data_IF_452228443160
#
_entry.id   IF_452228443160
#
_cell.length_a   1.000
_cell.length_b   1.000
_cell.length_c   1.000
_cell.angle_alpha   90.00
_cell.angle_beta   90.00
_cell.angle_gamma   90.00
#
_symmetry.space_group_name_H-M   'P 1'
#
loop_
_entity.id
_entity.type
_entity.pdbx_description
1 polymer ?
#
# COMPACT_ATOMS: atom_id res chain seq x y z
N UNK A 1 4.94 10.06 -21.79
CA UNK A 1 3.44 9.24 -21.18
C UNK A 1 2.43 8.78 -22.63
N UNK A 2 2.08 7.37 -22.56
CA UNK A 2 1.06 6.57 -23.27
C UNK A 2 0.26 6.47 -22.66
N UNK A 3 -0.97 7.24 -23.37
CA UNK A 3 -2.44 6.73 -23.51
C UNK A 3 -3.00 5.69 -24.24
N UNK A 4 -3.93 5.07 -23.81
CA UNK A 4 -5.02 4.13 -24.56
C UNK A 4 -6.13 4.86 -24.57
N UNK A 5 -6.81 4.75 -26.49
CA UNK A 5 -8.02 5.49 -26.27
C UNK A 5 -8.56 4.96 -27.13
N UNK A 6 -9.68 4.79 -26.92
CA UNK A 6 -10.89 3.70 -27.83
C UNK A 6 -11.13 4.65 -29.23
N UNK A 7 -11.26 3.92 -30.15
CA UNK A 7 -11.35 4.67 -31.36
C UNK A 7 -12.61 5.66 -31.53
N UNK A 8 -13.81 5.39 -31.08
CA UNK A 8 -15.01 6.26 -31.33
C UNK A 8 -14.82 7.13 -30.09
N UNK A 9 -14.07 7.71 -29.63
CA UNK A 9 -13.73 8.65 -28.65
C UNK A 9 -12.62 9.49 -29.15
N UNK A 10 -11.81 9.13 -30.04
CA UNK A 10 -10.62 9.87 -30.56
C UNK A 10 -10.57 10.91 -30.79
N UNK A 11 -11.39 11.09 -32.16
CA UNK A 11 -11.77 12.70 -33.03
C UNK A 11 -11.85 13.46 -32.01
N UNK A 12 -13.07 13.11 -30.33
CA UNK A 12 -13.27 14.33 -30.18
C UNK A 12 -11.52 14.39 -29.07
N UNK A 13 -11.25 13.86 -28.63
CA UNK A 13 -9.93 13.44 -27.82
C UNK A 13 -8.69 14.58 -28.53
N UNK A 14 -8.99 13.88 -30.11
CA UNK A 14 -7.54 14.48 -30.73
C UNK A 14 -7.88 16.21 -31.43
N UNK A 15 -9.44 16.66 -31.61
CA UNK A 15 -9.88 17.98 -31.49
C UNK A 15 -9.14 18.82 -29.99
N UNK A 16 -9.09 17.97 -29.20
CA UNK A 16 -9.04 18.60 -27.60
C UNK A 16 -7.74 19.21 -27.78
N UNK A 17 -6.75 17.99 -27.66
CA UNK A 17 -5.41 18.14 -27.93
C UNK A 17 -4.88 18.81 -28.70
N UNK A 18 -4.97 19.00 -29.37
CA UNK A 18 -5.01 20.29 -31.11
C UNK A 18 -5.27 21.64 -30.28
N UNK A 19 -6.11 21.37 -29.78
CA UNK A 19 -6.39 23.16 -29.22
C UNK A 19 -5.45 23.24 -27.95
N UNK A 20 -4.95 22.32 -27.23
CA UNK A 20 -4.13 22.21 -26.31
C UNK A 20 -2.71 22.57 -26.88
N UNK A 21 -2.48 21.88 -28.11
CA UNK A 21 -1.18 22.13 -28.69
C UNK A 21 -0.58 23.48 -29.20
N UNK A 22 -2.13 23.80 -30.20
CA UNK A 22 -1.93 25.54 -30.17
C UNK A 22 -1.99 26.42 -29.28
N UNK A 23 -2.40 26.42 -28.29
CA UNK A 23 -2.13 27.31 -27.10
C UNK A 23 -1.15 27.21 -26.74
N UNK A 24 -0.33 25.95 -26.18
CA UNK A 24 1.23 25.91 -25.35
C UNK A 24 1.86 26.39 -26.85
N UNK A 25 1.84 26.38 -28.20
CA UNK A 25 2.72 26.39 -29.31
C UNK A 25 2.85 28.51 -28.68
N UNK A 26 1.51 29.06 -28.65
CA UNK A 26 1.22 30.48 -28.43
C UNK A 26 2.18 31.03 -27.13
N UNK A 27 2.68 30.21 -26.38
CA UNK A 27 2.94 30.81 -25.12
C UNK A 27 4.13 30.11 -24.75
N UNK A 28 4.83 29.32 -26.22
CA UNK A 28 6.18 28.78 -26.09
C UNK A 28 6.43 27.56 -25.84
N UNK A 29 5.65 26.99 -25.26
CA UNK A 29 5.41 25.44 -24.41
C UNK A 29 5.72 24.58 -25.31
N UNK A 30 6.88 23.73 -25.23
CA UNK A 30 6.73 22.46 -26.28
C UNK A 30 5.79 21.19 -25.58
N UNK A 31 4.09 21.63 -25.89
CA UNK A 31 3.55 20.17 -25.41
C UNK A 31 3.33 19.99 -26.74
N UNK A 32 3.52 18.71 -27.21
CA UNK A 32 3.63 17.74 -28.42
C UNK A 32 2.50 16.19 -28.24
N UNK A 33 1.96 15.72 -28.66
CA UNK A 33 1.47 14.71 -28.60
C UNK A 33 1.63 13.23 -29.96
N UNK A 34 1.71 12.51 -30.17
CA UNK A 34 1.57 11.65 -31.30
C UNK A 34 0.74 10.97 -31.28
N UNK A 35 0.27 9.96 -32.57
CA UNK A 35 -0.38 8.65 -32.01
C UNK A 35 1.25 7.23 -32.68
N UNK A 36 1.17 6.56 -31.90
CA UNK A 36 2.23 5.77 -31.98
C UNK A 36 1.89 4.29 -32.54
N UNK A 37 0.76 4.24 -31.94
CA UNK A 37 0.29 2.75 -33.09
C UNK A 37 -1.45 2.19 -32.45
N UNK A 38 -1.96 1.48 -32.86
CA UNK A 38 -2.97 0.57 -32.04
C UNK A 38 -3.11 -0.32 -32.09
N UNK A 39 -4.34 -1.06 -30.95
CA UNK A 39 -4.16 -2.20 -31.00
C UNK A 39 -6.04 -2.81 -31.06
N UNK A 40 -5.99 -3.93 -31.35
CA UNK A 40 -7.31 -4.14 -31.41
C UNK A 40 -7.75 -5.38 -29.94
N UNK A 41 -8.86 -5.29 -29.39
CA UNK A 41 -9.13 -5.67 -28.18
C UNK A 41 -10.14 -6.84 -28.38
N UNK A 42 -10.31 -7.99 -28.40
CA UNK A 42 -10.92 -8.61 -28.49
C UNK A 42 -12.20 -8.85 -27.32
N UNK A 43 -12.97 -8.09 -27.16
CA UNK A 43 -14.51 -8.60 -26.26
C UNK A 43 -15.20 -9.79 -26.72
N UNK A 44 -15.53 -10.63 -26.07
CA UNK A 44 -16.52 -11.50 -26.24
C UNK A 44 -17.92 -11.51 -25.02
N UNK A 45 -19.18 -11.19 -25.63
CA UNK A 45 -20.48 -10.50 -24.99
C UNK A 45 -20.54 -12.25 -24.16
N UNK A 46 -20.60 -12.43 -22.98
CA UNK A 46 -20.74 -14.03 -22.38
C UNK A 46 -22.16 -13.83 -22.49
N UNK A 47 -23.18 -13.28 -22.55
CA UNK A 47 -24.75 -13.46 -22.42
C UNK A 47 -24.87 -13.94 -24.16
N UNK A 48 -24.56 -13.38 -25.17
CA UNK A 48 -25.12 -13.25 -26.35
C UNK A 48 -23.70 -13.94 -27.65
N UNK A 49 -22.78 -14.53 -26.92
CA UNK A 49 -21.74 -15.33 -27.36
C UNK A 49 -21.07 -14.24 -28.22
N UNK A 50 -21.55 -13.69 -28.99
CA UNK A 50 -21.34 -11.86 -29.93
C UNK A 50 -19.92 -11.49 -29.39
N UNK A 51 -18.93 -11.72 -30.42
CA UNK A 51 -17.42 -11.68 -30.76
C UNK A 51 -17.48 -9.72 -30.96
N UNK A 52 -17.14 -9.27 -30.17
CA UNK A 52 -17.25 -7.43 -30.63
C UNK A 52 -15.48 -7.70 -30.52
N UNK A 53 -15.07 -6.33 -31.80
CA UNK A 53 -13.59 -6.50 -31.78
C UNK A 53 -13.68 -4.66 -31.52
N UNK A 54 -13.12 -4.37 -30.43
CA UNK A 54 -12.37 -2.32 -29.65
C UNK A 54 -10.95 -2.04 -30.30
N UNK A 55 -10.93 -1.45 -31.46
CA UNK A 55 -9.61 -0.71 -31.58
C UNK A 55 -9.17 0.74 -30.62
N UNK A 56 -8.09 0.47 -30.09
CA UNK A 56 -7.69 1.39 -29.25
C UNK A 56 -6.37 1.95 -29.92
N UNK A 57 -6.56 3.30 -29.98
CA UNK A 57 -5.35 4.27 -30.65
C UNK A 57 -4.14 4.59 -29.92
N UNK A 58 -3.21 4.54 -29.56
CA UNK A 58 -2.30 4.48 -28.39
C UNK A 58 -1.62 5.95 -28.92
N UNK A 59 -1.37 7.00 -27.87
CA UNK A 59 -1.10 8.23 -27.88
C UNK A 59 0.23 8.38 -26.94
N UNK A 60 0.99 9.53 -27.51
CA UNK A 60 2.01 9.50 -26.59
C UNK A 60 2.03 10.81 -26.56
N UNK A 61 2.04 11.47 -24.81
CA UNK A 61 2.40 12.90 -25.03
C UNK A 61 3.65 13.47 -24.09
N UNK A 62 4.08 14.18 -25.09
CA UNK A 62 5.24 14.97 -24.38
C UNK A 62 5.21 16.28 -24.69
N UNK A 63 5.83 17.27 -23.17
CA UNK A 63 5.85 18.52 -22.53
C UNK A 63 5.78 18.64 -21.27
N UNK A 64 6.14 19.90 -20.73
CA UNK A 64 6.18 20.60 -19.52
C UNK A 64 5.57 21.64 -19.45
N UNK A 65 4.05 21.62 -18.93
CA UNK A 65 3.44 23.19 -18.64
C UNK A 65 4.02 24.13 -17.82
N UNK A 66 5.02 24.92 -18.41
CA UNK A 66 6.03 25.68 -17.65
C UNK A 66 5.88 27.06 -18.46
N UNK A 67 5.21 28.08 -17.36
CA UNK A 67 5.54 29.51 -17.91
C UNK A 67 6.44 30.04 -17.18
N UNK A 68 7.52 30.83 -17.18
CA UNK A 68 8.45 31.95 -16.54
C UNK A 68 8.57 31.16 -15.14
N UNK A 69 9.39 29.65 -15.59
CA UNK A 69 9.56 28.69 -14.75
C UNK A 69 8.33 28.58 -13.53
N UNK A 70 7.37 28.63 -13.37
CA UNK A 70 5.97 28.37 -12.95
C UNK A 70 5.80 26.73 -13.38
N UNK A 71 5.49 25.82 -12.33
CA UNK A 71 5.01 24.84 -12.54
C UNK A 71 4.00 24.26 -11.70
N UNK A 72 2.83 23.81 -11.76
CA UNK A 72 2.12 22.95 -11.15
C UNK A 72 2.51 21.51 -10.03
N UNK A 73 2.45 21.53 -9.47
CA UNK A 73 2.90 20.22 -8.07
C UNK A 73 2.03 19.87 -7.51
N UNK A 74 0.91 20.11 -7.34
CA UNK A 74 -0.64 19.29 -6.79
C UNK A 74 -1.50 20.39 -6.78
N UNK A 75 -3.01 19.49 -6.36
CA UNK A 75 -3.99 19.76 -6.42
C UNK A 75 -4.47 19.40 -5.29
N UNK A 76 -4.67 20.44 -4.68
CA UNK A 76 -5.63 20.62 -2.99
C UNK A 76 -6.71 20.28 -3.09
N UNK A 77 -7.61 19.57 -2.69
CA UNK A 77 -9.26 19.42 -2.66
C UNK A 77 -9.21 20.38 -1.16
N UNK A 78 -10.52 20.58 -1.01
CA UNK A 78 -10.29 21.67 0.50
C UNK A 78 -11.57 21.04 0.79
N UNK A 79 -11.33 20.57 1.85
CA UNK A 79 -11.93 20.37 3.18
C UNK A 79 -12.50 21.31 4.11
N UNK A 80 -13.01 20.68 5.16
CA UNK A 80 -13.14 21.21 6.70
C UNK A 80 -12.62 21.06 7.54
N UNK A 81 -11.48 19.57 7.47
CA UNK A 81 -10.94 19.67 8.59
C UNK A 81 -8.93 20.13 7.72
N UNK A 82 -9.70 20.03 6.52
CA UNK A 82 -7.68 20.20 5.95
C UNK A 82 -7.79 19.85 4.70
N UNK A 83 -6.43 20.20 3.84
CA UNK A 83 -6.94 20.10 2.33
C UNK A 83 -6.12 18.70 2.37
N UNK A 84 -6.97 17.96 1.23
CA UNK A 84 -6.33 16.46 0.41
C UNK A 84 -5.40 17.11 -0.37
N UNK A 85 -4.07 16.51 -0.20
CA UNK A 85 -3.19 17.07 -1.25
C UNK A 85 -2.93 15.71 -2.05
N UNK A 86 -3.16 16.11 -3.65
CA UNK A 86 -2.90 15.18 -5.12
C UNK A 86 -1.68 15.42 -5.59
N UNK A 87 -0.42 14.53 -5.52
CA UNK A 87 0.73 15.52 -5.66
C UNK A 87 0.50 14.93 -7.28
N UNK A 88 1.02 15.30 -8.37
CA UNK A 88 1.88 15.84 -9.68
C UNK A 88 2.63 15.20 -9.39
N UNK A 89 3.89 16.26 -8.88
CA UNK A 89 5.24 15.89 -8.96
C UNK A 89 5.52 15.25 -7.79
N UNK A 90 6.10 14.18 -8.01
CA UNK A 90 6.39 13.29 -6.45
C UNK A 90 7.73 13.64 -5.97
N UNK A 91 8.50 13.97 -6.60
CA UNK A 91 9.83 14.89 -6.26
C UNK A 91 10.14 15.82 -5.62
N UNK A 92 9.16 17.08 -5.84
CA UNK A 92 9.40 17.99 -5.10
C UNK A 92 8.76 18.24 -3.59
N UNK A 93 9.03 18.24 -2.62
CA UNK A 93 8.46 18.33 -1.85
C UNK A 93 7.29 19.38 -1.25
N UNK A 94 6.12 19.43 -0.98
CA UNK A 94 5.34 20.68 -0.97
C UNK A 94 5.18 21.01 1.05
N UNK A 95 5.30 22.34 0.92
CA UNK A 95 5.26 22.99 2.17
C UNK A 95 3.91 22.67 3.52
N UNK A 96 4.29 22.56 4.23
CA UNK A 96 3.08 21.95 5.12
C UNK A 96 2.22 22.89 5.59
N UNK A 97 2.22 24.17 4.91
CA UNK A 97 1.10 25.31 5.10
C UNK A 97 -0.20 24.85 4.01
N UNK A 98 0.14 23.84 2.48
CA UNK A 98 -0.91 23.90 1.95
C UNK A 98 -1.89 22.77 2.86
N UNK A 99 -1.35 22.01 3.77
CA UNK A 99 -2.37 20.78 4.47
C UNK A 99 -3.44 21.92 5.01
N UNK A 100 -3.20 22.95 5.68
CA UNK A 100 -4.57 23.77 6.21
C UNK A 100 -4.51 24.67 5.21
N UNK A 101 -3.98 25.41 4.60
CA UNK A 101 -4.64 26.57 4.34
C UNK A 101 -5.79 27.03 3.62
N UNK A 102 -6.31 28.29 3.48
CA UNK A 102 -8.21 28.61 3.22
C UNK A 102 -8.15 28.50 1.88
N UNK A 103 -9.44 28.30 1.60
CA UNK A 103 -9.90 28.18 0.05
C UNK A 103 -9.50 29.70 -0.40
N UNK A 104 -8.49 30.17 -0.72
CA UNK A 104 -7.55 31.84 -1.18
C UNK A 104 -6.69 31.81 -1.97
N UNK A 105 -7.16 32.15 -3.47
CA UNK A 105 -6.43 32.34 -4.42
C UNK A 105 -5.37 33.49 -4.10
N UNK A 106 -3.93 32.84 -4.07
CA UNK A 106 -3.15 33.72 -3.58
C UNK A 106 -2.48 34.65 -5.02
N UNK A 107 -3.24 34.67 -6.55
CA UNK A 107 -2.83 35.33 -7.30
C UNK A 107 -3.54 36.59 -7.50
N UNK A 108 -5.52 36.41 -7.00
CA UNK A 108 -6.13 37.48 -7.03
C UNK A 108 -6.60 37.63 -5.58
N UNK A 109 -6.22 37.09 -4.73
CA UNK A 109 -6.99 37.21 -3.41
C UNK A 109 -8.26 37.32 -2.80
N UNK A 110 -8.45 36.59 -3.83
CA UNK A 110 -10.05 36.26 -3.64
C UNK A 110 -10.58 34.92 -3.25
N UNK A 111 -11.49 35.36 -2.46
CA UNK A 111 -11.85 34.18 -0.93
C UNK A 111 -13.40 33.32 -1.58
N UNK A 112 -13.36 32.47 -2.95
CA UNK A 112 -14.49 31.82 -3.60
C UNK A 112 -14.75 30.76 -2.60
N UNK A 113 -16.04 29.73 -2.87
CA UNK A 113 -15.87 28.58 -2.87
C UNK A 113 -15.29 27.67 -4.00
N UNK A 114 -14.28 27.23 -3.56
CA UNK A 114 -13.58 26.36 -4.95
C UNK A 114 -13.58 24.94 -3.75
N UNK A 115 -13.93 24.03 -4.97
CA UNK A 115 -13.50 22.51 -4.59
C UNK A 115 -11.55 22.25 -4.94
N UNK A 116 -11.63 22.93 -5.62
CA UNK A 116 -9.83 22.89 -5.69
C UNK A 116 -9.28 24.14 -6.18
N UNK A 117 -8.57 23.48 -5.50
CA UNK A 117 -6.97 24.93 -5.99
C UNK A 117 -5.43 24.38 -5.89
N UNK A 118 -4.59 24.77 -6.46
CA UNK A 118 -3.07 24.16 -7.24
C UNK A 118 -2.36 25.02 -6.53
N UNK A 119 -1.47 24.14 -6.28
CA UNK A 119 -0.31 24.56 -6.10
C UNK A 119 1.12 24.43 -6.88
N UNK A 120 1.24 26.09 -7.04
CA UNK A 120 2.53 26.29 -8.17
C UNK A 120 3.89 26.84 -7.33
N UNK A 121 4.95 25.88 -8.09
CA UNK A 121 5.68 26.60 -7.68
C UNK A 121 7.07 26.89 -8.56
N UNK A 122 7.61 28.24 -8.33
CA UNK A 122 8.67 28.61 -9.66
C UNK A 122 9.95 28.29 -9.34
N UNK A 123 10.39 27.36 -10.11
CA UNK A 123 11.89 26.71 -9.92
C UNK A 123 13.28 27.50 -9.93
N UNK A 124 12.96 28.95 -10.21
CA UNK A 124 14.06 29.99 -10.04
C UNK A 124 13.87 30.71 -8.74
N UNK A 125 13.01 31.08 -8.63
CA UNK A 125 12.74 32.06 -6.80
C UNK A 125 12.37 31.37 -6.19
N UNK A 126 12.29 29.63 -6.20
CA UNK A 126 11.57 29.11 -4.95
C UNK A 126 10.06 29.71 -4.40
N UNK A 127 9.55 30.31 -5.17
CA UNK A 127 8.06 31.02 -4.92
C UNK A 127 7.24 29.77 -4.79
N UNK A 128 6.18 30.00 -3.35
CA UNK A 128 5.26 29.07 -3.83
C UNK A 128 3.57 29.83 -3.85
N UNK A 129 2.75 29.44 -4.48
CA UNK A 129 1.21 29.84 -4.44
C UNK A 129 0.40 29.01 -4.68
N UNK A 130 -0.55 28.95 -3.93
CA UNK A 130 -1.93 28.60 -4.00
C UNK A 130 -3.08 29.28 -5.14
N UNK A 131 -3.40 28.62 -6.26
CA UNK A 131 -4.20 29.34 -7.03
C UNK A 131 -5.59 28.94 -7.71
N UNK A 132 -6.79 29.40 -7.64
CA UNK A 132 -8.08 28.66 -8.75
C UNK A 132 -7.33 28.35 -10.03
N UNK A 133 -8.53 26.94 -10.62
CA UNK A 133 -8.27 26.90 -11.84
C UNK A 133 -8.29 27.66 -12.70
N UNK A 134 -8.84 29.32 -12.82
CA UNK A 134 -8.75 30.11 -13.70
C UNK A 134 -7.44 30.91 -13.68
N UNK A 135 -7.13 31.31 -12.55
CA UNK A 135 -5.35 31.84 -12.34
C UNK A 135 -4.40 30.89 -12.61
N UNK A 136 -4.79 29.24 -12.60
CA UNK A 136 -3.76 28.77 -13.04
C UNK A 136 -3.21 28.64 -14.62
N UNK A 137 -4.52 29.22 -15.08
CA UNK A 137 -4.30 29.28 -16.97
C UNK A 137 -2.92 30.43 -16.92
N UNK A 138 -3.09 31.11 -16.35
CA UNK A 138 -1.89 32.39 -16.24
C UNK A 138 -0.54 31.94 -15.98
N UNK A 139 -0.43 31.02 -15.35
CA UNK A 139 0.97 30.55 -14.78
C UNK A 139 1.59 29.10 -15.85
N UNK A 140 0.13 28.58 -16.31
CA UNK A 140 0.59 27.37 -17.69
C UNK A 140 0.07 27.75 -18.71
N UNK A 141 0.28 28.53 -19.68
CA UNK A 141 -0.02 29.09 -20.68
C UNK A 141 -1.75 28.26 -20.65
N UNK A 142 -2.35 28.00 -20.28
CA UNK A 142 -4.29 27.74 -20.39
C UNK A 142 -3.94 26.45 -19.75
N UNK A 143 -3.05 25.86 -19.68
CA UNK A 143 -2.95 23.99 -19.34
C UNK A 143 -1.98 23.63 -18.71
N UNK A 144 -2.56 22.51 -17.13
CA UNK A 144 -1.92 21.87 -16.80
C UNK A 144 -1.57 20.40 -17.67
N UNK A 145 -0.16 19.86 -17.60
CA UNK A 145 -0.50 18.28 -17.62
C UNK A 145 -1.61 17.57 -17.03
N UNK A 146 -1.96 18.10 -16.00
CA UNK A 146 -2.56 17.51 -15.12
C UNK A 146 -4.18 17.34 -16.03
N UNK A 147 -4.16 18.86 -16.19
CA UNK A 147 -5.95 18.97 -16.41
C UNK A 147 -6.02 17.60 -17.52
N UNK A 148 -4.82 17.42 -18.70
CA UNK A 148 -4.75 16.96 -19.97
C UNK A 148 -4.91 15.10 -19.17
N UNK A 149 -4.08 14.95 -18.12
CA UNK A 149 -3.48 13.83 -17.69
C UNK A 149 -5.20 13.09 -16.97
N UNK A 150 -5.78 13.79 -15.91
CA UNK A 150 -6.78 13.84 -15.26
C UNK A 150 -8.19 13.82 -16.66
N UNK A 151 -8.11 14.67 -17.05
CA UNK A 151 -9.31 14.70 -18.08
C UNK A 151 -9.05 13.03 -19.25
N UNK A 152 -7.57 12.77 -19.78
CA UNK A 152 -7.37 11.49 -20.28
C UNK A 152 -7.70 10.16 -19.18
N UNK A 153 -7.61 10.61 -18.01
CA UNK A 153 -7.96 9.32 -16.89
C UNK A 153 -8.83 9.45 -16.90
N UNK A 154 -10.21 10.29 -16.96
CA UNK A 154 -11.44 10.40 -16.81
C UNK A 154 -12.24 10.30 -18.01
N UNK A 155 -11.76 10.34 -19.28
CA UNK A 155 -11.89 9.46 -20.33
C UNK A 155 -11.78 7.74 -20.21
N UNK A 156 -10.57 7.28 -20.40
CA UNK A 156 -10.77 6.03 -19.61
C UNK A 156 -11.23 5.48 -18.56
N UNK A 157 -11.89 5.59 -17.31
CA UNK A 157 -13.30 5.46 -16.68
C UNK A 157 -14.80 5.41 -17.30
N UNK A 158 -14.66 6.75 -18.46
CA UNK A 158 -15.77 6.64 -18.91
C UNK A 158 -16.28 5.43 -19.95
N UNK A 159 -14.75 5.14 -20.70
CA UNK A 159 -15.01 3.61 -21.60
C UNK A 159 -15.11 2.80 -20.63
N UNK A 160 -14.40 2.33 -20.09
CA UNK A 160 -14.70 1.07 -18.54
C UNK A 160 -16.28 1.11 -18.00
N UNK A 161 -16.75 2.48 -18.12
CA UNK A 161 -18.77 2.59 -17.78
C UNK A 161 -19.24 2.96 -19.16
N UNK A 162 -19.98 1.61 -19.94
CA UNK A 162 -20.62 1.42 -20.95
C UNK A 162 -21.55 2.55 -20.65
N UNK A 163 -21.86 3.55 -21.22
CA UNK A 163 -22.74 4.22 -21.89
C UNK A 163 -23.71 5.03 -21.00
N UNK A 164 -23.18 5.89 -19.99
CA UNK A 164 -24.12 7.14 -19.21
C UNK A 164 -23.75 8.13 -19.69
N UNK A 165 -24.17 8.85 -20.59
CA UNK A 165 -24.51 9.96 -21.00
C UNK A 165 -25.30 10.92 -20.59
N UNK A 166 -24.70 11.32 -19.36
CA UNK A 166 -26.27 11.91 -18.71
C UNK A 166 -25.60 13.09 -17.20
N UNK A 167 -25.51 14.18 -17.09
CA UNK A 167 -25.09 15.23 -16.18
C UNK A 167 -24.10 14.56 -14.93
N UNK A 168 -22.97 15.61 -14.66
CA UNK A 168 -22.48 15.53 -13.70
C UNK A 168 -22.92 15.19 -12.29
N UNK A 169 -23.52 13.57 -11.69
CA UNK A 169 -23.90 13.20 -10.74
C UNK A 169 -22.67 12.35 -10.04
N UNK A 170 -22.53 12.96 -8.58
CA UNK A 170 -21.28 12.61 -8.32
C UNK A 170 -21.95 11.72 -7.00
N UNK A 171 -21.31 10.46 -7.18
CA UNK A 171 -21.70 9.61 -6.02
C UNK A 171 -20.39 9.36 -5.31
N UNK A 172 -21.17 9.46 -3.70
CA UNK A 172 -20.59 9.53 -2.84
C UNK A 172 -20.66 8.02 -1.77
N UNK A 173 -19.62 7.61 -1.55
CA UNK A 173 -19.59 6.26 -0.90
C UNK A 173 -19.02 6.24 0.24
N UNK A 174 -19.72 5.31 1.20
CA UNK A 174 -19.33 5.98 3.14
C UNK A 174 -18.01 5.28 2.76
N UNK A 175 -17.21 5.55 3.42
CA UNK A 175 -15.55 5.53 4.28
C UNK A 175 -16.08 3.85 4.79
N UNK A 176 -16.33 3.94 5.31
CA UNK A 176 -16.52 1.96 5.83
C UNK A 176 -17.04 0.93 5.19
N UNK A 177 -17.76 1.10 4.33
CA UNK A 177 -18.07 0.31 3.09
C UNK A 177 -16.75 0.25 1.88
N UNK A 178 -16.33 1.01 1.92
CA UNK A 178 -15.11 0.65 0.64
C UNK A 178 -13.35 0.36 1.43
N UNK A 179 -13.51 0.08 2.82
CA UNK A 179 -12.71 -0.02 3.52
C UNK A 179 -13.34 -1.76 3.75
N UNK A 180 -14.43 -2.10 4.34
CA UNK A 180 -14.78 -3.36 4.37
C UNK A 180 -14.83 -4.25 2.95
N UNK A 181 -15.35 -3.63 1.99
CA UNK A 181 -14.86 -4.17 0.13
C UNK A 181 -13.44 -4.30 0.07
N UNK A 182 -12.55 -3.58 0.39
CA UNK A 182 -11.45 -3.73 0.18
C UNK A 182 -10.72 -5.33 1.44
N UNK A 183 -11.44 -4.84 2.66
CA UNK A 183 -10.93 -5.81 3.26
C UNK A 183 -11.19 -7.36 2.79
N UNK A 184 -12.46 -7.67 2.18
CA UNK A 184 -12.74 -8.96 1.69
C UNK A 184 -12.12 -9.37 0.60
N UNK A 185 -11.66 -8.55 -0.22
CA UNK A 185 -10.62 -8.38 -1.21
C UNK A 185 -9.39 -9.27 -0.99
N UNK A 186 -9.07 -8.32 -0.36
CA UNK A 186 -7.49 -8.55 0.68
C UNK A 186 -6.82 -9.41 1.10
N UNK A 187 -8.57 -10.28 1.80
CA UNK A 187 -8.51 -11.77 3.01
C UNK A 187 -8.46 -12.71 1.77
N UNK A 188 -9.03 -12.71 0.65
CA UNK A 188 -8.96 -13.68 -0.08
C UNK A 188 -7.94 -13.55 -1.40
N UNK A 189 -7.26 -13.12 -1.79
CA UNK A 189 -6.60 -12.52 -2.71
C UNK A 189 -5.17 -11.97 -2.24
N UNK A 190 -5.40 -11.29 -1.31
CA UNK A 190 -4.03 -10.41 -1.05
C UNK A 190 -3.84 -9.14 -1.44
N UNK A 191 -3.32 -8.26 -1.59
CA UNK A 191 -2.98 -6.44 -1.96
C UNK A 191 -2.73 -7.00 -3.08
N UNK A 192 -2.87 -6.45 -4.32
CA UNK A 192 -2.30 -5.47 -5.59
C UNK A 192 -1.79 -4.67 -5.96
N UNK A 193 -1.35 -3.80 -5.67
CA UNK A 193 -0.82 -3.14 -6.41
C UNK A 193 -1.50 -2.40 -7.89
N UNK A 194 -1.26 -0.66 -7.71
CA UNK A 194 -1.50 -0.15 -8.79
C UNK A 194 -1.05 -0.40 -10.37
N UNK A 195 0.52 -1.38 -10.31
CA UNK A 195 1.34 -1.75 -11.18
C UNK A 195 0.38 -3.60 -11.62
N UNK A 196 -0.49 -3.56 -11.03
CA UNK A 196 -0.76 -5.07 -11.30
C UNK A 196 -1.78 -5.40 -12.57
N UNK A 197 -1.89 -6.34 -13.14
CA UNK A 197 -2.87 -6.62 -14.05
C UNK A 197 -4.34 -6.28 -13.57
N UNK A 198 -4.67 -6.78 -12.45
CA UNK A 198 -6.04 -6.53 -11.66
C UNK A 198 -5.59 -6.00 -10.62
N UNK A 199 -5.33 -4.47 -9.97
CA UNK A 199 -5.31 -3.83 -8.71
C UNK A 199 -6.23 -3.92 -8.29
N UNK A 200 -6.18 -3.99 -6.53
CA UNK A 200 -7.13 -4.21 -5.45
C UNK A 200 -8.35 -3.04 -5.59
N UNK A 201 -7.86 -1.78 -6.27
CA UNK A 201 -8.42 -0.77 -6.81
C UNK A 201 -9.51 -0.97 -7.16
N UNK A 202 -9.20 -1.46 -8.49
CA UNK A 202 -10.48 -1.90 -9.36
C UNK A 202 -11.21 -2.86 -8.47
N UNK A 203 -11.06 -3.99 -8.05
CA UNK A 203 -12.25 -4.88 -7.46
C UNK A 203 -12.86 -4.27 -6.58
N UNK A 204 -12.45 -3.40 -5.62
CA UNK A 204 -13.09 -2.62 -4.94
C UNK A 204 -14.47 -1.87 -5.77
N UNK A 205 -13.77 -1.28 -6.47
CA UNK A 205 -14.89 -0.19 -7.50
C UNK A 205 -16.01 -1.06 -8.58
N UNK A 206 -15.87 -2.61 -8.59
CA UNK A 206 -16.34 -3.41 -8.55
C UNK A 206 -17.69 -3.39 -8.22
N UNK A 207 -17.44 -4.11 -6.79
CA UNK A 207 -17.59 -4.37 -5.34
C UNK A 207 -18.93 -2.81 -4.97
N UNK A 208 -18.75 -1.99 -5.20
CA UNK A 208 -19.14 -1.02 -4.84
C UNK A 208 -20.22 -0.31 -5.80
N UNK A 209 -19.80 -0.50 -7.20
CA UNK A 209 -20.87 -0.35 -8.39
C UNK A 209 -22.34 -1.33 -7.95
N UNK A 210 -22.29 -2.65 -7.54
CA UNK A 210 -23.34 -3.76 -7.32
C UNK A 210 -23.66 -3.36 -6.25
N UNK A 211 -25.17 -3.39 -6.51
CA UNK A 211 -26.34 -3.17 -4.81
C UNK A 211 -26.02 -4.32 -4.49
N UNK A 212 -26.44 -6.08 -4.96
CA UNK A 212 -26.60 -7.37 -4.53
C UNK A 212 -25.62 -7.94 -4.47
N UNK A 213 -25.83 -8.27 -3.23
CA UNK A 213 -23.98 -9.88 -3.36
C UNK A 213 -24.17 -10.70 -4.86
N UNK A 214 -25.09 -11.12 -5.95
CA UNK A 214 -25.00 -12.15 -6.87
C UNK A 214 -24.07 -11.39 -7.77
N UNK A 215 -24.77 -9.67 -8.01
CA UNK A 215 -24.15 -9.52 -9.39
C UNK A 215 -22.24 -8.90 -9.14
N UNK A 216 -22.65 -8.60 -7.56
CA UNK A 216 -20.78 -8.76 -7.16
C UNK A 216 -19.65 -9.69 -6.92
N UNK A 217 -20.65 -11.17 -6.80
CA UNK A 217 -19.86 -11.81 -7.30
C UNK A 217 -19.96 -12.45 -8.73
N UNK A 218 -20.48 -12.40 -9.76
CA UNK A 218 -20.19 -12.50 -10.74
C UNK A 218 -19.05 -11.61 -11.44
N UNK A 219 -19.21 -10.38 -10.97
CA UNK A 219 -18.74 -9.27 -11.70
C UNK A 219 -17.14 -9.84 -11.15
N UNK A 220 -17.21 -9.31 -10.13
CA UNK A 220 -15.42 -10.30 -9.64
C UNK A 220 -15.04 -11.66 -9.96
N UNK A 221 -15.64 -12.71 -10.13
CA UNK A 221 -15.50 -13.72 -10.69
C UNK A 221 -15.29 -13.73 -12.28
N UNK A 222 -15.58 -12.83 -12.83
CA UNK A 222 -15.19 -12.74 -14.24
C UNK A 222 -14.50 -12.12 -14.56
N UNK A 223 -14.00 -10.99 -13.76
CA UNK A 223 -12.90 -9.99 -14.00
C UNK A 223 -11.43 -10.96 -13.44
N UNK A 224 -11.60 -12.15 -12.22
CA UNK A 224 -10.57 -12.95 -12.16
C UNK A 224 -10.11 -13.91 -12.95
N UNK A 225 -11.67 -14.37 -13.84
CA UNK A 225 -10.94 -15.65 -14.86
C UNK A 225 -10.33 -14.68 -16.00
N UNK A 226 -10.51 -13.66 -16.66
CA UNK A 226 -10.03 -12.79 -17.42
C UNK A 226 -8.58 -12.63 -16.92
N UNK A 227 -8.10 -11.86 -15.88
CA UNK A 227 -6.82 -12.19 -15.09
C UNK A 227 -6.43 -13.44 -15.04
N UNK A 228 -6.89 -14.68 -15.86
CA UNK A 228 -6.82 -15.39 -15.30
C UNK A 228 -5.73 -16.21 -13.88
N UNK A 229 -6.71 -15.47 -12.80
CA UNK A 229 -6.52 -16.34 -11.40
C UNK A 229 -7.76 -17.93 -11.28
N UNK A 230 -7.22 -18.48 -10.61
CA UNK A 230 -7.73 -20.01 -10.18
C UNK A 230 -8.69 -19.99 -9.00
N UNK A 231 -8.93 -18.42 -8.49
CA UNK A 231 -9.56 -18.27 -7.59
C UNK A 231 -11.01 -17.68 -7.96
N UNK A 232 -12.31 -18.25 -6.96
CA UNK A 232 -13.18 -17.35 -6.91
C UNK A 232 -13.97 -17.12 -5.62
N UNK A 233 -14.97 -16.11 -5.63
CA UNK A 233 -15.81 -15.41 -4.85
C UNK A 233 -17.17 -16.28 -4.56
N UNK A 234 -17.29 -15.98 -3.58
CA UNK A 234 -19.13 -16.64 -2.96
C UNK A 234 -19.53 -15.63 -2.28
N UNK A 235 -20.87 -15.88 -2.11
CA UNK A 235 -21.69 -15.34 -1.13
C UNK A 235 -21.11 -14.98 0.15
N UNK A 236 -20.52 -15.93 0.75
CA UNK A 236 -19.96 -15.81 2.10
C UNK A 236 -18.79 -14.93 2.40
N UNK A 237 -18.43 -14.92 1.20
CA UNK A 237 -16.90 -13.74 1.60
C UNK A 237 -17.70 -12.37 2.02
N UNK A 238 -19.26 -12.12 1.45
CA UNK A 238 -19.46 -10.76 2.06
C UNK A 238 -20.30 -10.32 2.54
N UNK A 239 -20.27 -11.53 3.73
CA UNK A 239 -21.37 -11.35 5.22
C UNK A 239 -20.95 -11.74 6.01
N UNK A 240 -19.63 -11.26 6.39
CA UNK A 240 -19.00 -11.50 7.96
C UNK A 240 -19.11 -10.71 8.84
N UNK A 241 -19.59 -10.88 9.78
CA UNK A 241 -19.26 -9.38 11.08
C UNK A 241 -17.99 -9.45 11.53
N UNK A 242 -17.23 -10.45 11.54
CA UNK A 242 -16.01 -9.95 11.53
C UNK A 242 -15.53 -8.95 10.92
N UNK A 243 -16.10 -8.83 9.76
CA UNK A 243 -15.17 -7.36 8.82
C UNK A 243 -15.59 -6.30 9.17
N UNK A 244 -17.00 -6.04 10.44
CA UNK A 244 -17.38 -4.91 10.63
C UNK A 244 -16.34 -4.20 11.78
N UNK A 245 -15.81 -5.07 12.52
CA UNK A 245 -15.04 -5.46 14.02
C UNK A 245 -13.66 -4.28 13.59
N UNK A 246 -13.04 -5.28 12.19
CA UNK A 246 -12.07 -5.13 11.61
C UNK A 246 -11.74 -3.53 11.23
N UNK A 247 -12.99 -3.26 10.22
CA UNK A 247 -13.34 -1.99 9.82
C UNK A 247 -12.93 -1.10 11.01
N UNK A 248 -13.73 -0.78 11.92
CA UNK A 248 -13.68 -0.19 12.90
C UNK A 248 -12.34 0.01 13.40
N UNK A 249 -11.31 -1.11 13.57
CA UNK A 249 -10.28 -1.11 14.38
C UNK A 249 -9.07 -0.59 13.52
N UNK A 250 -9.43 -0.57 11.62
CA UNK A 250 -8.53 0.02 10.71
C UNK A 250 -8.52 1.44 10.94
N UNK A 251 -10.46 2.14 11.13
CA UNK A 251 -10.30 3.63 11.13
C UNK A 251 -9.91 4.22 12.23
N UNK A 252 -9.74 3.16 13.47
CA UNK A 252 -9.13 3.55 14.84
C UNK A 252 -8.22 4.08 14.25
N UNK A 253 -6.92 3.01 13.94
CA UNK A 253 -5.97 2.76 13.58
C UNK A 253 -5.48 4.07 12.80
N UNK A 254 -5.79 4.30 12.46
CA UNK A 254 -5.43 5.32 11.04
C UNK A 254 -5.58 7.28 11.38
N UNK A 255 -7.24 6.93 12.53
CA UNK A 255 -7.25 8.35 12.98
C UNK A 255 -6.32 8.77 14.31
N UNK A 256 -5.73 7.88 14.87
CA UNK A 256 -4.81 7.81 15.77
C UNK A 256 -3.48 7.80 15.81
N UNK A 257 -2.98 7.79 14.20
CA UNK A 257 -1.30 7.94 14.06
C UNK A 257 -1.24 9.24 14.04
N UNK A 258 0.22 9.53 13.74
CA UNK A 258 0.27 11.01 13.75
C UNK A 258 0.60 11.59 12.14
N UNK A 259 -0.42 12.76 11.57
CA UNK A 259 -0.15 13.18 10.03
C UNK A 259 1.51 13.46 9.56
N UNK A 260 2.42 12.64 10.33
CA UNK A 260 3.98 12.92 9.38
C UNK A 260 3.96 12.78 7.72
N UNK A 261 3.06 12.39 7.35
CA UNK A 261 3.10 11.97 5.91
C UNK A 261 1.55 12.60 5.13
N UNK A 262 1.93 12.82 4.14
CA UNK A 262 0.70 13.65 3.29
C UNK A 262 -0.05 12.33 3.37
N UNK A 263 0.08 11.44 2.82
CA UNK A 263 -0.77 9.55 3.15
C UNK A 263 -1.46 9.48 4.00
N UNK A 264 -1.35 9.38 5.14
CA UNK A 264 -1.86 9.86 6.55
C UNK A 264 -2.86 10.81 6.30
N UNK A 265 -2.24 11.85 6.62
CA UNK A 265 -3.26 13.41 5.91
C UNK A 265 -4.66 13.23 5.55
N UNK A 266 -4.08 12.92 4.67
CA UNK A 266 -5.19 12.28 3.66
C UNK A 266 -5.98 11.42 3.98
N UNK A 267 -5.95 10.58 4.07
CA UNK A 267 -6.81 9.34 4.89
C UNK A 267 -7.43 10.09 6.14
N UNK A 268 -6.73 10.77 6.67
CA UNK A 268 -7.69 11.17 8.12
C UNK A 268 -8.47 12.11 7.65
N UNK A 269 -8.49 13.12 6.73
CA UNK A 269 -9.57 14.19 6.02
C UNK A 269 -10.96 12.91 5.14
N UNK A 270 -10.66 12.40 4.71
CA UNK A 270 -11.44 11.30 4.23
C UNK A 270 -12.51 10.12 5.16
N UNK A 271 -11.79 9.80 6.42
CA UNK A 271 -12.09 9.05 7.67
C UNK A 271 -12.74 10.18 8.47
N UNK A 272 -12.74 11.40 8.90
CA UNK A 272 -13.26 12.46 8.73
C UNK A 272 -14.61 12.91 8.55
N UNK A 273 -14.56 12.80 7.42
CA UNK A 273 -15.55 13.35 6.38
C UNK A 273 -17.03 12.13 6.19
N UNK A 274 -16.08 10.75 6.00
CA UNK A 274 -17.10 9.99 6.60
C UNK A 274 -17.52 8.85 4.89
N UNK A 275 -16.98 9.85 4.35
CA UNK A 275 -17.50 9.65 2.27
C UNK A 275 -16.59 9.82 1.41
N UNK A 276 -16.52 9.23 0.63
CA UNK A 276 -15.32 9.79 -0.40
C UNK A 276 -16.20 9.57 -2.20
N UNK A 277 -15.57 9.89 -2.91
CA UNK A 277 -15.70 9.83 -5.04
C UNK A 277 -14.74 8.55 -4.85
N UNK A 278 -15.49 7.98 -5.70
CA UNK A 278 -15.02 6.31 -6.61
C UNK A 278 -13.23 6.80 -6.59
N UNK A 279 -13.07 8.26 -7.09
CA UNK A 279 -11.64 8.41 -7.59
C UNK A 279 -10.76 8.35 -6.00
N UNK A 280 -10.77 8.48 -4.65
CA UNK A 280 -10.29 7.83 -3.76
C UNK A 280 -10.28 6.70 -3.42
N UNK A 281 -10.85 5.67 -4.36
CA UNK A 281 -10.79 4.21 -3.67
C UNK A 281 -9.67 3.69 -3.55
N UNK A 282 -8.51 4.21 -3.80
CA UNK A 282 -7.20 3.72 -4.32
C UNK A 282 -6.02 4.20 -2.77
N UNK A 283 -7.16 5.38 -1.86
CA UNK A 283 -6.11 5.45 -0.85
C UNK A 283 -6.89 4.79 0.20
N UNK A 284 -7.94 4.36 0.30
CA UNK A 284 -9.35 3.18 1.28
C UNK A 284 -8.74 1.86 1.33
N UNK A 285 -8.78 1.52 -0.46
CA UNK A 285 -7.90 0.16 -0.54
C UNK A 285 -6.93 -0.58 -0.13
N UNK A 286 -6.11 0.42 0.30
CA UNK A 286 -4.74 -0.17 0.89
C UNK A 286 -4.74 -0.20 2.60
N UNK A 287 -5.75 0.41 2.88
CA UNK A 287 -5.99 0.72 4.42
C UNK A 287 -5.53 -0.95 5.14
N UNK A 288 -6.50 -1.44 4.80
CA UNK A 288 -6.52 -3.27 5.30
C UNK A 288 -4.77 -3.55 5.37
N UNK A 289 -4.35 -3.34 3.91
CA UNK A 289 -2.87 -4.69 3.94
C UNK A 289 -2.30 -3.43 4.95
N UNK A 290 -2.09 -2.12 4.94
CA UNK A 290 -1.21 -1.24 6.08
C UNK A 290 -1.24 -1.74 7.71
N UNK A 291 -2.62 -2.13 7.91
CA UNK A 291 -2.67 -2.32 9.38
C UNK A 291 -2.61 -3.48 9.49
N UNK A 292 -2.46 -4.87 7.81
CA UNK A 292 -2.47 -6.16 8.71
C UNK A 292 -1.07 -5.86 8.74
N UNK A 293 0.38 -5.53 7.95
CA UNK A 293 1.19 -5.09 7.76
C UNK A 293 1.52 -4.46 9.53
N UNK A 294 0.85 -3.59 10.10
CA UNK A 294 1.20 -3.06 11.80
C UNK A 294 1.15 -4.29 12.47
N UNK A 295 0.09 -4.78 12.71
CA UNK A 295 -0.11 -6.27 13.14
C UNK A 295 0.56 -7.39 13.37
N UNK A 296 1.51 -7.17 12.18
CA UNK A 296 2.47 -8.55 11.85
C UNK A 296 3.54 -7.90 12.94
N UNK A 297 4.04 -6.76 12.58
CA UNK A 297 5.26 -5.68 13.08
C UNK A 297 5.11 -5.86 14.79
N UNK A 298 3.83 -5.77 15.25
CA UNK A 298 3.37 -5.56 16.82
C UNK A 298 3.52 -6.95 17.52
N UNK A 299 2.67 -7.83 16.43
CA UNK A 299 2.74 -9.31 16.92
C UNK A 299 4.32 -9.38 17.07
N UNK A 300 5.14 -9.68 16.39
CA UNK A 300 6.52 -9.65 16.42
C UNK A 300 7.38 -8.92 17.67
N UNK A 301 6.79 -8.24 17.46
CA UNK A 301 7.84 -7.19 18.65
C UNK A 301 7.30 -7.64 20.27
N UNK A 302 5.96 -7.96 20.53
CA UNK A 302 5.22 -8.52 21.49
C UNK A 302 6.34 -10.09 22.04
N UNK A 303 5.99 -10.67 20.68
CA UNK A 303 6.82 -12.23 20.74
C UNK A 303 8.36 -11.71 21.31
N UNK A 304 9.24 -11.14 21.15
CA UNK A 304 10.35 -10.80 21.03
C UNK A 304 10.59 -9.63 22.62
N UNK A 305 9.46 -9.18 23.21
CA UNK A 305 9.42 -8.63 24.64
C UNK A 305 9.41 -9.97 25.20
N UNK A 306 8.43 -10.91 25.07
CA UNK A 306 7.82 -11.85 25.88
C UNK A 306 8.95 -12.75 26.29
N UNK A 307 10.03 -13.11 24.78
CA UNK A 307 11.16 -13.72 24.99
C UNK A 307 12.07 -13.10 26.13
N UNK A 308 12.63 -11.84 25.85
CA UNK A 308 13.27 -11.28 26.53
C UNK A 308 12.97 -11.26 27.98
N UNK A 309 12.02 -10.95 28.60
CA UNK A 309 11.86 -10.83 29.59
C UNK A 309 11.33 -11.99 30.24
N UNK A 310 11.70 -13.54 29.22
CA UNK A 310 11.98 -14.85 29.88
C UNK A 310 13.80 -14.98 30.12
N UNK A 311 14.22 -14.15 29.15
CA UNK A 311 15.58 -14.25 30.09
C UNK A 311 16.37 -13.82 31.16
N UNK A 312 17.20 -14.66 31.88
CA UNK A 312 17.56 -14.05 32.99
C UNK A 312 18.97 -13.24 32.77
N UNK A 313 19.15 -12.23 33.51
CA UNK A 313 20.57 -11.44 33.62
C UNK A 313 21.50 -12.28 34.12
N UNK A 314 21.80 -13.65 34.80
CA UNK A 314 22.95 -14.44 35.24
C UNK A 314 23.90 -15.30 34.36
N UNK A 315 25.24 -15.83 35.16
CA UNK A 315 25.55 -16.81 34.10
C UNK A 315 25.17 -17.94 34.49
N UNK A 316 25.44 -18.66 33.96
CA UNK A 316 25.03 -20.17 33.95
C UNK A 316 26.34 -20.69 34.61
N UNK A 317 26.31 -21.63 35.44
CA UNK A 317 26.98 -22.60 35.54
C UNK A 317 28.59 -22.26 36.25
N UNK A 318 29.55 -22.93 36.07
CA UNK A 318 30.94 -22.99 36.22
C UNK A 318 31.95 -23.28 35.35
N UNK A 319 32.88 -22.50 34.94
CA UNK A 319 33.90 -21.93 33.67
C UNK A 319 34.45 -23.69 34.00
N UNK A 320 34.57 -23.93 32.87
CA UNK A 320 35.42 -25.78 32.51
C UNK A 320 34.35 -26.70 32.75
N UNK A 321 33.12 -26.22 33.00
CA UNK A 321 32.57 -27.57 33.61
C UNK A 321 31.03 -28.16 32.60
N UNK A 322 31.15 -29.80 31.93
CA UNK A 322 29.87 -29.75 31.54
C UNK A 322 29.30 -30.16 31.86
N UNK A 323 27.91 -29.51 31.02
CA UNK A 323 26.50 -29.66 31.13
C UNK A 323 25.63 -30.48 30.10
N UNK A 324 24.95 -31.45 30.78
CA UNK A 324 24.33 -32.28 29.65
C UNK A 324 22.61 -32.07 29.51
N UNK A 325 21.99 -32.63 28.11
CA UNK A 325 20.68 -32.79 27.97
C UNK A 325 19.77 -31.18 28.96
N UNK A 326 20.32 -30.68 28.93
CA UNK A 326 19.68 -29.01 29.12
C UNK A 326 18.67 -28.44 28.02
N UNK A 327 17.59 -28.39 28.48
CA UNK A 327 16.33 -28.19 27.15
C UNK A 327 16.28 -27.16 26.94
N UNK A 328 16.23 -26.76 25.54
CA UNK A 328 15.83 -25.29 24.46
C UNK A 328 14.67 -24.58 24.76
N UNK A 329 14.79 -23.75 25.14
CA UNK A 329 13.36 -23.01 25.19
C UNK A 329 13.45 -22.27 23.50
N UNK A 330 14.72 -21.62 23.51
CA UNK A 330 14.49 -20.77 22.13
C UNK A 330 16.05 -20.70 21.59
N UNK A 331 16.38 -20.90 20.44
CA UNK A 331 17.39 -21.16 19.67
C UNK A 331 17.46 -19.51 18.05
N UNK A 332 18.78 -18.44 18.69
CA UNK A 332 18.38 -17.44 17.47
C UNK A 332 20.09 -17.23 17.28
N UNK A 333 19.44 -17.71 15.65
CA UNK A 333 20.83 -17.06 14.38
C UNK A 333 21.37 -15.37 14.69
N UNK A 334 22.29 -15.20 15.64
CA UNK A 334 22.37 -13.69 15.72
C UNK A 334 23.28 -12.92 14.26
N UNK A 335 24.50 -13.70 13.60
CA UNK A 335 25.39 -13.32 12.64
C UNK A 335 26.33 -14.76 12.32
N UNK A 336 26.67 -14.07 11.40
CA UNK A 336 27.94 -15.31 10.68
C UNK A 336 28.64 -14.55 9.65
N UNK A 337 30.46 -14.75 9.94
CA UNK A 337 31.18 -13.91 9.28
C UNK A 337 32.16 -15.42 8.57
N UNK A 338 32.78 -14.72 7.26
CA UNK A 338 33.35 -16.09 6.70
C UNK A 338 35.15 -15.17 6.85
N UNK A 339 35.50 -16.38 6.97
CA UNK A 339 37.37 -16.05 7.26
C UNK A 339 38.05 -17.02 6.44
N UNK A 340 39.14 -17.08 6.39
CA UNK A 340 40.14 -18.11 5.99
C UNK A 340 39.61 -19.08 5.93
N UNK A 341 39.31 -19.23 7.21
CA UNK A 341 38.92 -21.04 7.99
C UNK A 341 37.43 -21.61 7.40
N UNK A 342 36.72 -21.07 6.87
CA UNK A 342 35.44 -21.10 6.88
C UNK A 342 34.31 -19.78 7.64
N UNK A 343 32.83 -20.78 7.60
CA UNK A 343 31.95 -19.47 7.88
C UNK A 343 31.67 -20.13 9.73
N UNK A 344 32.23 -18.76 10.27
CA UNK A 344 31.52 -18.93 11.62
C UNK A 344 30.35 -18.40 12.25
N UNK A 345 28.97 -19.03 12.69
CA UNK A 345 28.03 -18.54 13.10
C UNK A 345 27.62 -18.33 14.55
N UNK A 346 26.94 -17.51 15.25
CA UNK A 346 26.80 -17.20 16.36
C UNK A 346 25.51 -17.73 16.89
N UNK A 347 25.51 -18.34 17.68
CA UNK A 347 24.04 -18.50 18.12
C UNK A 347 23.97 -17.93 19.59
N UNK A 348 22.63 -17.54 19.64
CA UNK A 348 22.15 -17.08 21.10
C UNK A 348 20.99 -18.43 21.39
N UNK A 349 20.95 -19.36 22.39
CA UNK A 349 20.47 -20.22 23.22
C UNK A 349 19.93 -19.52 24.36
N UNK A 350 18.48 -19.95 24.67
CA UNK A 350 17.98 -19.69 25.86
C UNK A 350 17.83 -21.06 26.33
N UNK A 351 17.82 -21.76 27.48
CA UNK A 351 17.83 -23.03 28.37
C UNK A 351 16.35 -22.57 29.15
N UNK A 352 15.72 -23.61 29.63
CA UNK A 352 14.89 -23.67 30.05
C UNK A 352 14.51 -22.72 31.40
N UNK A 353 15.59 -22.81 32.38
CA UNK A 353 15.71 -21.85 33.18
C UNK A 353 15.67 -20.26 32.73
N UNK A 354 16.01 -20.01 31.82
CA UNK A 354 16.02 -18.28 31.19
C UNK A 354 17.61 -18.25 31.41
N UNK A 355 18.13 -19.07 31.25
CA UNK A 355 19.87 -18.58 31.30
C UNK A 355 20.34 -18.25 29.76
N UNK A 356 20.83 -17.40 29.62
CA UNK A 356 22.01 -17.16 27.81
C UNK A 356 22.46 -17.68 27.59
N UNK A 357 23.22 -18.77 26.80
CA UNK A 357 24.09 -19.49 26.28
C UNK A 357 24.50 -18.21 25.24
N UNK A 358 25.64 -18.20 24.56
CA UNK A 358 26.55 -18.05 23.25
C UNK A 358 27.10 -18.83 22.56
N UNK A 359 26.85 -19.09 21.76
CA UNK A 359 27.56 -20.50 21.30
C UNK A 359 28.27 -19.97 19.61
N UNK A 360 29.61 -19.88 19.06
CA UNK A 360 30.25 -19.96 17.81
C UNK A 360 30.90 -21.25 17.84
N UNK A 361 30.16 -21.56 16.40
CA UNK A 361 29.93 -22.59 15.50
C UNK A 361 30.53 -22.28 14.23
N UNK A 362 31.00 -23.23 13.66
CA UNK A 362 31.92 -23.77 12.48
C UNK A 362 30.45 -23.98 11.73
N UNK A 363 29.81 -24.80 11.97
CA UNK A 363 28.75 -25.71 11.18
C UNK A 363 27.24 -25.20 11.98
N UNK A 364 26.76 -24.16 10.49
CA UNK A 364 25.28 -24.02 10.77
C UNK A 364 24.43 -25.22 11.41
N UNK A 365 23.36 -24.45 12.53
CA UNK A 365 22.42 -25.53 12.85
C UNK A 365 20.95 -25.12 11.68
N UNK A 366 20.52 -26.16 11.42
CA UNK A 366 19.27 -26.06 10.17
C UNK A 366 18.47 -26.89 11.03
N UNK A 367 17.04 -26.78 10.72
CA UNK A 367 16.15 -27.54 11.09
C UNK A 367 15.08 -28.07 10.09
N UNK A 368 14.98 -29.10 9.97
CA UNK A 368 14.12 -29.57 8.64
C UNK A 368 12.44 -29.47 8.84
N UNK A 369 11.81 -29.35 8.05
CA UNK A 369 10.48 -29.01 8.07
C UNK A 369 9.54 -30.28 9.27
N UNK A 370 8.85 -29.76 10.18
CA UNK A 370 8.26 -30.12 11.17
C UNK A 370 9.69 -30.45 12.70
N UNK A 371 10.78 -30.08 12.64
CA UNK A 371 11.56 -30.07 13.44
C UNK A 371 11.53 -28.91 14.44
N UNK A 372 12.05 -29.42 16.21
CA UNK A 372 12.30 -27.78 16.91
C UNK A 372 14.06 -28.77 17.35
N UNK A 373 14.42 -27.82 18.20
CA UNK A 373 15.77 -28.10 18.94
C UNK A 373 14.63 -28.72 20.72
N UNK A 374 15.37 -29.35 20.86
CA UNK A 374 14.99 -29.66 22.19
C UNK A 374 15.95 -30.01 23.26
N UNK A 375 16.74 -30.59 23.17
CA UNK A 375 18.25 -30.18 24.11
C UNK A 375 19.51 -30.10 23.37
N UNK A 376 20.37 -29.54 24.29
CA UNK A 376 21.74 -28.90 24.54
C UNK A 376 23.08 -29.59 25.36
N UNK A 377 23.76 -30.08 25.23
CA UNK A 377 25.48 -30.40 26.13
C UNK A 377 25.70 -29.65 25.66
N UNK A 378 26.69 -29.15 26.68
CA UNK A 378 27.90 -28.17 26.67
C UNK A 378 28.48 -28.10 27.33
N UNK A 379 30.12 -27.21 26.96
CA UNK A 379 31.33 -26.75 28.37
C UNK A 379 30.96 -25.68 28.07
N UNK A 380 30.59 -24.89 29.43
CA UNK A 380 31.23 -23.73 29.77
C UNK A 380 32.27 -23.02 29.67
N UNK A 381 32.80 -21.98 28.68
CA UNK A 381 34.03 -21.48 28.25
C UNK A 381 34.49 -19.93 29.07
N UNK A 382 33.27 -19.44 28.85
CA UNK A 382 33.54 -18.24 29.71
C UNK A 382 32.49 -17.45 30.22
N UNK A 383 32.20 -16.61 31.27
CA UNK A 383 31.67 -15.62 31.57
C UNK A 383 31.64 -14.40 30.64
N UNK A 384 30.20 -13.74 30.15
CA UNK A 384 30.97 -12.77 28.77
C UNK A 384 29.20 -11.76 29.65
N UNK A 385 29.31 -10.75 29.34
CA UNK A 385 28.55 -9.50 29.30
C UNK A 385 28.53 -9.03 27.75
N UNK A 386 27.28 -8.69 27.53
CA UNK A 386 26.56 -8.05 26.47
C UNK A 386 25.27 -7.10 26.67
N UNK A 387 25.84 -5.64 26.54
CA UNK A 387 24.50 -4.04 26.82
C UNK A 387 24.05 -4.92 28.01
N UNK A 388 24.90 -4.76 28.94
CA UNK A 388 24.32 -4.69 30.39
C UNK A 388 23.85 -6.45 30.69
N UNK A 389 23.91 -7.47 29.63
CA UNK A 389 23.44 -8.56 30.08
C UNK A 389 24.05 -9.39 29.84
N UNK A 390 24.17 -10.12 31.34
CA UNK A 390 24.98 -11.35 31.38
C UNK A 390 24.77 -12.50 30.53
N UNK A 391 26.09 -13.30 29.90
CA UNK A 391 25.78 -14.65 28.91
C UNK A 391 26.79 -15.62 29.23
N UNK A 392 26.32 -16.59 29.15
CA UNK A 392 27.01 -17.93 29.04
C UNK A 392 28.13 -18.18 28.04
N UNK A 393 29.37 -18.27 27.18
CA UNK A 393 29.80 -18.84 26.64
C UNK A 393 30.51 -19.99 26.24
N UNK A 394 29.80 -20.55 25.88
CA UNK A 394 29.48 -22.45 25.25
C UNK A 394 30.77 -22.88 24.27
N UNK A 395 30.92 -23.80 24.53
CA UNK A 395 31.83 -24.24 23.38
C UNK A 395 31.21 -26.13 23.33
N UNK A 396 31.84 -26.96 22.35
CA UNK A 396 31.86 -28.46 22.42
C UNK A 396 30.29 -29.06 22.46
N UNK A 397 29.42 -27.91 22.00
CA UNK A 397 27.92 -27.94 22.15
C UNK A 397 27.31 -29.64 21.05
N UNK A 398 27.02 -30.09 21.94
CA UNK A 398 25.35 -31.00 20.68
C UNK A 398 24.24 -30.72 20.82
N UNK A 399 23.57 -30.50 19.64
CA UNK A 399 22.28 -29.89 20.30
C UNK A 399 21.13 -31.28 19.29
N UNK A 400 20.40 -31.28 20.14
CA UNK A 400 18.92 -32.56 19.71
C UNK A 400 18.27 -32.03 19.59
N UNK A 401 17.58 -32.60 18.36
CA UNK A 401 16.07 -31.87 17.63
C UNK A 401 15.12 -32.88 17.95
N UNK A 402 13.48 -32.69 17.71
CA UNK A 402 12.52 -33.63 17.47
C UNK A 402 11.63 -33.04 16.32
N UNK A 403 10.79 -34.21 16.00
CA UNK A 403 9.41 -34.09 15.09
C UNK A 403 8.69 -33.52 15.87
N UNK A 404 7.98 -32.60 15.41
CA UNK A 404 6.52 -31.92 16.28
C UNK A 404 5.68 -32.31 15.49
N UNK A 405 4.63 -33.49 16.06
CA UNK A 405 3.53 -34.18 15.07
C UNK A 405 2.58 -32.91 14.76
N UNK A 406 2.40 -32.57 13.14
CA UNK A 406 1.39 -31.79 13.11
C UNK A 406 -0.08 -31.91 13.24
N UNK A 407 -1.14 -30.89 14.07
CA UNK A 407 -1.67 -30.54 14.33
C UNK A 407 -2.54 -29.58 12.56
N UNK A 408 -3.22 -30.64 11.67
CA UNK A 408 -3.13 -30.28 10.75
C UNK A 408 -3.82 -28.54 10.84
N UNK A 409 -3.33 -27.29 10.96
CA UNK A 409 -4.02 -26.38 10.75
C UNK A 409 -4.13 -25.97 9.15
N UNK A 410 -5.54 -26.30 8.69
CA UNK A 410 -5.67 -25.80 7.23
C UNK A 410 -5.56 -24.49 6.96
N UNK A 411 -4.69 -24.41 5.99
CA UNK A 411 -4.04 -22.81 5.46
C UNK A 411 -5.07 -22.37 5.29
N UNK A 412 -5.92 -21.60 6.10
CA UNK A 412 -6.56 -19.92 5.91
C UNK A 412 -5.71 -19.46 6.72
N UNK A 413 -4.87 -18.15 6.12
CA UNK A 413 -4.44 -17.44 6.50
C UNK A 413 -6.27 -16.39 7.17
N UNK A 414 -6.24 -16.68 8.31
CA UNK A 414 -7.90 -16.06 8.78
C UNK A 414 -7.02 -15.04 9.49
N UNK A 415 -7.28 -13.60 9.22
CA UNK A 415 -7.23 -12.80 10.28
C UNK A 415 -7.08 -13.46 11.13
N UNK A 416 -6.29 -13.33 12.02
CA UNK A 416 -5.80 -14.02 13.44
C UNK A 416 -6.24 -13.30 14.73
N UNK A 417 -7.54 -12.80 14.73
CA UNK A 417 -8.62 -12.46 16.09
C UNK A 417 -8.05 -12.49 17.48
N UNK A 418 -7.08 -13.37 17.54
CA UNK A 418 -6.24 -13.72 18.76
C UNK A 418 -4.93 -12.52 19.15
N UNK A 419 -4.75 -12.15 18.19
CA UNK A 419 -3.82 -10.86 18.02
C UNK A 419 -4.14 -9.72 18.31
N UNK A 420 -5.65 -9.20 18.09
CA UNK A 420 -6.07 -8.17 18.32
C UNK A 420 -6.47 -8.17 19.96
N UNK A 421 -6.73 -9.77 20.98
CA UNK A 421 -7.24 -9.90 22.13
C UNK A 421 -5.81 -9.32 22.90
N UNK A 422 -4.69 -9.94 22.00
CA UNK A 422 -2.97 -9.71 22.75
C UNK A 422 -2.87 -7.97 22.64
N UNK A 423 -3.81 -7.50 22.08
CA UNK A 423 -3.19 -5.81 22.07
C UNK A 423 -4.12 -5.18 22.80
N UNK A 424 -4.74 -5.22 23.28
CA UNK A 424 -6.27 -4.87 24.18
C UNK A 424 -6.25 -5.61 25.76
N UNK A 425 -5.38 -6.34 26.31
CA UNK A 425 -5.14 -7.02 27.32
C UNK A 425 -3.70 -6.06 28.01
#
# INVERSE_FOLDING_TARGET
MQYRIYEGFFEDVNKKLNRIVKKCEKYGNPFTFKVVGSEIEKRIDEDTQHINYYKFIIIEIEGTAKIDNWECVSVLEIHKDGNIIRRINTEISIPERFKTSENICEHCNSKRHRKNLYVIHNTETEEWKQVGGDCLKLYTGGLSLEYVAAWLDGITELEENDGFIGGNIKYYYPVEEVIGAATEVINKLGYYNRESNLPTKDLVSILMQQKDTISKVYDLNRELKIAKLNIEFDKSDFYRKETDDIVKAIIKYYKNLEADTEFIHNIQIMLNEGYVEAKNFGFLSYLPEGYNKYLRIESERVKREKEKAKEKSEYFGEIGKRYKDKRIQSVNHLTSWENQWGTTHIYKIIIEDGSVLTWKSSNGLYLEHNEKFDKITFTVKAHTEYKGQKQTEVTRCKVTKIKIEEKVKENTEEFDMSVLDMLYE
#
